data_IF_400295575425
#
_entry.id   IF_400295575425
#
_cell.length_a   1.000
_cell.length_b   1.000
_cell.length_c   1.000
_cell.angle_alpha   90.00
_cell.angle_beta   90.00
_cell.angle_gamma   90.00
#
_symmetry.space_group_name_H-M   'P 1'
#
loop_
_entity.id
_entity.type
_entity.pdbx_description
1 polymer ?
#
# COMPACT_ATOMS: atom_id res chain seq x y z
N UNK A 1 -3.32 7.99 -21.85
CA UNK A 1 -3.36 6.56 -22.67
C UNK A 1 -3.43 5.62 -21.61
N UNK A 2 -4.28 4.51 -21.61
CA UNK A 2 -4.32 3.58 -20.66
C UNK A 2 -3.86 2.49 -21.63
N UNK A 3 -3.53 1.38 -20.86
CA UNK A 3 -3.07 -0.27 -21.31
C UNK A 3 -4.06 -1.26 -20.69
N UNK A 4 -4.69 -2.48 -21.06
CA UNK A 4 -5.18 -3.59 -20.06
C UNK A 4 -4.52 -4.61 -20.70
N UNK A 5 -4.57 -5.71 -19.66
CA UNK A 5 -3.61 -6.66 -19.68
C UNK A 5 -3.47 -7.85 -18.95
N UNK A 6 -3.87 -9.08 -19.27
CA UNK A 6 -3.94 -10.41 -18.29
C UNK A 6 -2.45 -10.21 -18.16
N UNK A 7 -1.73 -10.49 -16.50
CA UNK A 7 -0.64 -10.82 -15.85
C UNK A 7 -0.41 -12.20 -16.14
N UNK A 8 0.44 -13.05 -16.53
CA UNK A 8 1.07 -14.11 -16.02
C UNK A 8 2.47 -14.60 -15.69
N UNK A 9 2.93 -14.12 -14.31
CA UNK A 9 3.97 -13.48 -13.78
C UNK A 9 4.37 -14.98 -13.22
N UNK A 10 4.05 -16.32 -12.95
CA UNK A 10 4.45 -17.25 -12.41
C UNK A 10 4.18 -17.49 -11.13
N UNK A 11 3.24 -16.52 -10.40
CA UNK A 11 2.60 -16.45 -9.27
C UNK A 11 1.51 -17.07 -9.29
N UNK A 12 1.64 -17.80 -7.38
CA UNK A 12 0.49 -18.90 -7.38
C UNK A 12 -0.48 -18.41 -6.31
N UNK A 13 -1.60 -18.46 -7.23
CA UNK A 13 -2.76 -17.94 -6.41
C UNK A 13 -3.28 -18.93 -4.68
N UNK A 14 -2.98 -20.35 -4.86
CA UNK A 14 -2.91 -20.98 -3.69
C UNK A 14 -2.58 -22.52 -4.16
N UNK A 15 -1.62 -22.96 -3.47
CA UNK A 15 -1.47 -24.32 -3.38
C UNK A 15 -1.20 -25.19 -1.98
N UNK A 16 -1.16 -26.48 -2.15
CA UNK A 16 -1.10 -27.03 -0.52
C UNK A 16 -0.34 -28.62 -1.10
N UNK A 17 0.41 -28.78 -0.07
CA UNK A 17 1.32 -29.94 -0.10
C UNK A 17 0.71 -31.30 0.96
N UNK A 18 -0.19 -32.05 0.94
CA UNK A 18 -0.34 -32.87 2.27
C UNK A 18 0.10 -34.21 1.82
N UNK A 19 1.21 -34.26 3.12
CA UNK A 19 2.03 -35.66 3.48
C UNK A 19 2.01 -35.97 4.96
N UNK A 20 0.89 -35.84 5.72
CA UNK A 20 0.46 -36.21 6.68
C UNK A 20 -0.36 -37.64 6.69
N UNK A 21 -0.83 -38.35 5.22
CA UNK A 21 -1.00 -39.16 5.23
C UNK A 21 0.13 -40.35 4.81
N UNK A 22 0.13 -41.27 5.34
CA UNK A 22 1.21 -42.36 5.38
C UNK A 22 1.60 -42.32 3.88
N UNK A 23 0.42 -43.12 3.44
CA UNK A 23 0.69 -44.08 2.14
C UNK A 23 -0.13 -42.78 1.06
N UNK A 24 0.17 -41.40 1.18
CA UNK A 24 -0.68 -40.57 -0.27
C UNK A 24 0.09 -39.41 0.67
N UNK A 25 0.52 -39.18 -0.47
CA UNK A 25 0.69 -37.80 -0.76
C UNK A 25 -0.29 -37.05 -2.00
N UNK A 26 -0.60 -35.79 -1.33
CA UNK A 26 -1.85 -35.22 -2.51
C UNK A 26 -1.10 -33.67 -2.43
N UNK A 27 -1.49 -33.26 -3.95
CA UNK A 27 -0.52 -31.66 -4.05
C UNK A 27 -1.27 -31.22 -5.02
N UNK A 28 -1.53 -30.00 -5.00
CA UNK A 28 -2.58 -29.04 -5.70
C UNK A 28 -2.18 -27.68 -5.86
N UNK A 29 -1.72 -26.95 -6.91
CA UNK A 29 -1.63 -25.68 -7.02
C UNK A 29 -2.17 -24.97 -7.96
N UNK A 30 -2.94 -23.89 -7.94
CA UNK A 30 -3.21 -23.01 -8.73
C UNK A 30 -2.58 -21.87 -8.82
N UNK A 31 -2.41 -21.04 -10.42
CA UNK A 31 -1.68 -20.40 -10.70
C UNK A 31 -2.57 -18.93 -10.78
N UNK A 32 -1.90 -18.29 -10.47
CA UNK A 32 -2.47 -16.49 -10.24
C UNK A 32 -2.88 -16.03 -11.44
N UNK A 33 -3.55 -15.36 -11.85
CA UNK A 33 -3.89 -14.59 -12.78
C UNK A 33 -4.76 -13.68 -12.93
N UNK A 34 -4.06 -12.16 -13.28
CA UNK A 34 -4.46 -11.06 -12.89
C UNK A 34 -4.64 -9.85 -13.57
N UNK A 35 -5.64 -8.54 -13.81
CA UNK A 35 -5.90 -8.18 -14.75
C UNK A 35 -5.26 -6.80 -14.63
N UNK A 36 -4.26 -6.17 -15.25
CA UNK A 36 -3.58 -4.67 -14.77
C UNK A 36 -4.01 -4.02 -16.07
N UNK A 37 -4.56 -3.14 -15.42
CA UNK A 37 -4.70 -1.63 -15.91
C UNK A 37 -3.82 -0.90 -15.77
N UNK A 38 -2.43 -0.23 -16.14
CA UNK A 38 -1.77 0.78 -16.50
C UNK A 38 -1.77 2.12 -17.24
N UNK A 39 -1.17 2.98 -16.30
CA UNK A 39 -1.35 4.08 -16.92
C UNK A 39 0.19 4.63 -16.56
N UNK A 40 0.56 5.39 -17.56
CA UNK A 40 1.81 5.96 -17.14
C UNK A 40 2.04 7.24 -17.44
N UNK A 41 2.54 8.21 -16.52
CA UNK A 41 2.98 9.65 -16.59
C UNK A 41 4.47 10.39 -16.97
N UNK A 42 4.86 11.10 -17.47
CA UNK A 42 6.46 11.64 -17.47
C UNK A 42 5.79 13.16 -16.94
N UNK A 43 6.54 13.18 -15.89
CA UNK A 43 6.56 14.89 -15.48
C UNK A 43 7.89 15.34 -15.70
N UNK A 44 8.19 15.93 -16.44
CA UNK A 44 10.11 16.92 -16.95
C UNK A 44 10.72 15.30 -16.83
N UNK A 45 11.87 15.16 -15.70
CA UNK A 45 12.66 14.14 -15.33
C UNK A 45 12.09 12.70 -14.95
N UNK A 46 11.02 13.00 -14.46
CA UNK A 46 10.21 11.62 -13.62
C UNK A 46 9.29 11.13 -14.61
N UNK A 47 9.07 9.29 -14.28
CA UNK A 47 8.08 8.64 -15.02
C UNK A 47 7.51 7.64 -13.81
N UNK A 48 6.18 8.05 -13.79
CA UNK A 48 5.72 7.34 -13.08
C UNK A 48 4.54 5.96 -13.78
N UNK A 49 4.73 4.86 -13.71
CA UNK A 49 3.95 3.70 -13.66
C UNK A 49 2.54 3.48 -12.05
N UNK A 50 1.64 3.45 -13.19
CA UNK A 50 0.72 3.38 -12.19
C UNK A 50 0.07 2.48 -13.10
N UNK A 51 -0.06 1.29 -11.78
CA UNK A 51 -1.13 0.09 -12.05
C UNK A 51 -2.11 -0.03 -11.15
N UNK A 52 -3.47 -0.19 -11.66
CA UNK A 52 -4.38 -0.82 -10.98
C UNK A 52 -4.81 -2.62 -11.55
N UNK A 53 -3.54 -3.62 -10.41
CA UNK A 53 -4.09 -5.09 -10.66
C UNK A 53 -5.92 -5.40 -9.62
N UNK A 54 -6.04 -6.02 -10.59
CA UNK A 54 -7.28 -6.93 -10.30
C UNK A 54 -7.20 -8.66 -10.33
N UNK A 55 -7.44 -9.36 -8.80
CA UNK A 55 -7.10 -10.55 -8.74
C UNK A 55 -8.03 -11.58 -9.16
N UNK A 56 -8.64 -12.35 -9.48
CA UNK A 56 -9.56 -13.08 -9.01
C UNK A 56 -10.01 -14.25 -7.28
N UNK A 57 -9.25 -13.17 -6.93
CA UNK A 57 -9.30 -13.32 -5.34
C UNK A 57 -9.66 -12.44 -4.56
N UNK A 58 -10.07 -11.82 -5.56
CA UNK A 58 -11.27 -10.23 -4.59
C UNK A 58 -9.96 -9.23 -4.51
N UNK A 59 -8.83 -9.52 -4.52
CA UNK A 59 -7.78 -8.40 -4.30
C UNK A 59 -8.04 -7.63 -5.09
N UNK A 60 -7.69 -5.84 -4.92
CA UNK A 60 -7.26 -5.44 -5.54
C UNK A 60 -5.87 -4.55 -5.12
N UNK A 61 -4.87 -4.49 -6.31
CA UNK A 61 -3.58 -3.76 -5.72
C UNK A 61 -3.46 -2.84 -6.65
N UNK A 62 -2.77 -2.16 -5.74
CA UNK A 62 -2.43 -0.43 -6.58
C UNK A 62 -0.83 -0.58 -6.18
N UNK A 63 0.00 0.02 -7.55
CA UNK A 63 1.33 0.23 -7.47
C UNK A 63 1.66 1.18 -8.16
N UNK A 64 2.89 1.83 -7.47
CA UNK A 64 3.15 3.28 -8.08
C UNK A 64 4.84 2.96 -8.44
N UNK A 65 5.38 2.60 -9.56
CA UNK A 65 6.69 2.65 -9.63
C UNK A 65 7.44 3.81 -10.41
N UNK A 66 8.37 4.38 -10.33
CA UNK A 66 8.78 5.02 -10.37
C UNK A 66 10.50 4.71 -10.99
N UNK A 67 10.89 5.66 -12.33
CA UNK A 67 11.85 5.11 -13.46
C UNK A 67 11.98 6.67 -13.77
N UNK A 68 13.01 6.65 -14.65
CA UNK A 68 13.22 8.10 -15.51
C UNK A 68 14.63 8.47 -15.03
N UNK A 69 14.91 9.98 -15.23
CA UNK A 69 16.28 10.37 -14.62
C UNK A 69 16.44 11.11 -13.59
N UNK A 70 17.17 11.61 -12.95
CA UNK A 70 17.57 12.16 -11.87
C UNK A 70 17.70 13.66 -12.28
N UNK A 71 16.95 14.10 -11.49
CA UNK A 71 17.11 15.72 -10.91
C UNK A 71 18.36 16.21 -10.44
N UNK A 72 19.53 16.61 -11.25
CA UNK A 72 21.12 16.91 -10.71
C UNK A 72 21.66 18.26 -10.64
N UNK A 73 22.26 18.54 -9.44
CA UNK A 73 22.78 19.73 -9.78
C UNK A 73 24.41 19.57 -10.00
N UNK A 74 24.85 20.53 -10.79
CA UNK A 74 26.80 21.00 -10.70
C UNK A 74 27.15 20.99 -9.83
N UNK A 75 28.30 20.47 -10.14
CA UNK A 75 29.01 21.07 -8.76
C UNK A 75 30.92 20.92 -9.89
N UNK A 76 31.60 21.33 -8.63
CA UNK A 76 33.08 20.92 -8.99
C UNK A 76 33.81 20.13 -8.84
N UNK A 77 33.14 19.02 -7.88
CA UNK A 77 33.23 17.74 -7.07
C UNK A 77 33.21 16.87 -8.56
N UNK A 78 34.96 15.97 -8.48
CA UNK A 78 35.00 14.86 -9.58
C UNK A 78 35.30 13.73 -8.32
N UNK A 79 35.32 14.10 -7.31
CA UNK A 79 35.06 12.40 -6.02
C UNK A 79 34.47 12.91 -5.14
N UNK A 80 33.92 11.60 -4.47
CA UNK A 80 33.58 11.55 -3.26
C UNK A 80 34.52 12.10 -1.92
N UNK A 81 35.11 12.01 -2.10
CA UNK A 81 36.51 12.53 -0.54
C UNK A 81 36.60 14.12 -1.24
N UNK A 82 35.89 14.95 -1.64
CA UNK A 82 35.99 16.35 -1.94
C UNK A 82 35.28 16.80 -1.23
N UNK A 83 33.96 16.29 -1.06
CA UNK A 83 33.04 17.06 -0.30
C UNK A 83 33.02 16.65 1.41
N UNK A 84 33.46 17.68 1.97
CA UNK A 84 33.38 18.23 3.56
C UNK A 84 32.23 18.99 4.23
N UNK A 85 31.53 18.94 3.84
CA UNK A 85 29.96 19.58 4.64
C UNK A 85 28.91 18.79 3.64
N UNK A 86 27.69 18.78 4.10
CA UNK A 86 26.39 18.56 3.39
C UNK A 86 26.17 18.49 2.35
N UNK A 87 26.44 17.98 1.18
CA UNK A 87 26.10 18.58 -0.30
C UNK A 87 24.64 18.23 -0.81
N UNK A 88 23.75 17.66 0.00
CA UNK A 88 22.53 17.90 -0.08
C UNK A 88 22.15 16.99 -1.39
N UNK A 89 22.71 15.42 -1.62
CA UNK A 89 22.84 14.81 -2.45
C UNK A 89 23.92 14.26 -2.64
N UNK A 90 23.93 12.53 -3.36
CA UNK A 90 24.93 12.06 -3.90
C UNK A 90 25.71 11.84 -4.98
N UNK A 91 26.78 12.04 -5.29
CA UNK A 91 27.74 12.52 -6.25
C UNK A 91 27.55 11.04 -7.08
N UNK A 92 27.01 11.28 -8.15
CA UNK A 92 26.52 10.00 -8.86
C UNK A 92 27.44 9.82 -9.92
N UNK A 93 28.29 11.28 -10.81
CA UNK A 93 29.35 11.26 -11.76
C UNK A 93 30.21 12.19 -11.73
N UNK A 94 31.02 12.33 -12.15
CA UNK A 94 32.52 13.47 -12.15
C UNK A 94 31.01 14.99 -12.63
N UNK A 95 30.83 15.86 -11.43
CA UNK A 95 30.89 17.29 -11.82
C UNK A 95 29.02 17.17 -11.11
N UNK A 96 28.53 16.23 -11.11
CA UNK A 96 26.89 15.22 -10.98
C UNK A 96 26.74 15.04 -9.74
N UNK A 97 25.78 15.59 -9.24
CA UNK A 97 25.39 15.95 -7.57
C UNK A 97 23.50 15.31 -7.79
N UNK A 98 22.89 14.42 -7.60
CA UNK A 98 21.97 14.16 -7.56
C UNK A 98 20.85 14.10 -5.84
N UNK A 99 19.98 15.08 -5.83
CA UNK A 99 19.65 15.76 -4.80
C UNK A 99 18.66 14.90 -4.29
N UNK A 100 18.86 14.63 -2.59
CA UNK A 100 17.75 14.38 -1.85
C UNK A 100 16.50 14.54 -2.08
N UNK A 101 15.38 14.04 -2.37
CA UNK A 101 13.85 14.11 -2.23
C UNK A 101 13.10 12.90 -2.25
N UNK A 102 11.75 13.23 -1.97
CA UNK A 102 10.49 13.03 -1.58
C UNK A 102 9.47 12.33 -2.67
N UNK A 103 8.94 11.19 -3.03
CA UNK A 103 7.74 11.15 -3.56
C UNK A 103 6.97 10.46 -2.77
N UNK A 104 5.60 11.32 -3.01
CA UNK A 104 4.24 11.73 -2.72
C UNK A 104 2.81 11.16 -3.16
N UNK A 105 2.53 9.87 -3.45
CA UNK A 105 1.32 9.61 -4.44
C UNK A 105 -0.20 9.27 -3.64
N UNK A 106 -0.72 10.13 -3.17
CA UNK A 106 -1.96 10.09 -2.72
C UNK A 106 -3.70 9.44 -3.45
N UNK A 107 -3.58 8.61 -3.19
CA UNK A 107 -5.12 7.79 -3.67
C UNK A 107 -6.08 8.17 -3.15
N UNK A 108 -7.33 8.20 -3.81
CA UNK A 108 -8.52 8.59 -3.39
C UNK A 108 -9.56 7.46 -3.05
N UNK A 109 -10.00 6.72 -2.44
CA UNK A 109 -10.73 5.62 -2.59
C UNK A 109 -12.08 5.37 -1.85
N UNK A 110 -13.01 5.87 -2.72
CA UNK A 110 -14.37 6.01 -2.25
C UNK A 110 -14.91 4.49 -2.15
N UNK A 111 -15.04 4.13 -1.11
CA UNK A 111 -15.08 2.48 -0.76
C UNK A 111 -16.38 2.25 -0.53
N UNK A 112 -17.16 1.58 -1.20
CA UNK A 112 -18.22 1.46 -1.17
C UNK A 112 -18.62 -0.24 -0.76
N UNK A 113 -18.36 -0.85 0.31
CA UNK A 113 -17.98 -2.04 0.98
C UNK A 113 -19.55 -2.65 1.37
N UNK A 114 -20.17 -3.58 0.04
CA UNK A 114 -21.45 -3.85 0.01
C UNK A 114 -22.47 -2.92 0.49
N UNK A 115 -22.19 -1.56 0.04
CA UNK A 115 -23.33 -0.23 0.37
C UNK A 115 -22.17 0.71 0.73
N UNK A 116 -23.14 2.15 0.87
CA UNK A 116 -22.33 3.15 1.15
C UNK A 116 -21.91 3.60 3.03
N UNK A 117 -22.64 2.67 3.69
CA UNK A 117 -22.77 3.08 5.70
C UNK A 117 -21.76 1.46 5.27
N UNK A 118 -20.15 2.23 5.84
CA UNK A 118 -19.14 1.63 6.10
C UNK A 118 -18.90 2.13 7.37
N UNK A 119 -17.48 1.72 8.07
CA UNK A 119 -16.91 2.13 9.30
C UNK A 119 -15.32 1.65 9.40
N UNK A 120 -14.91 2.59 9.59
CA UNK A 120 -12.73 2.60 9.43
C UNK A 120 -12.55 1.38 11.11
N UNK A 121 -12.04 0.32 10.70
CA UNK A 121 -11.76 -0.27 12.09
C UNK A 121 -10.08 -0.71 12.25
N UNK A 122 -9.73 -0.06 13.14
CA UNK A 122 -8.02 -0.85 13.25
C UNK A 122 -8.01 -1.97 14.44
N UNK A 123 -7.91 -2.99 13.81
CA UNK A 123 -7.61 -4.30 14.85
C UNK A 123 -5.73 -4.12 15.14
N UNK A 124 -5.69 -3.48 16.20
CA UNK A 124 -4.31 -3.65 17.20
C UNK A 124 -4.19 -4.54 17.78
N UNK A 125 -2.94 -4.92 17.37
CA UNK A 125 -2.14 -6.02 17.69
C UNK A 125 -1.37 -6.17 19.38
N UNK A 126 -1.64 -6.54 20.23
CA UNK A 126 -1.85 -6.27 21.52
C UNK A 126 -0.79 -7.56 22.05
N UNK A 127 0.26 -7.13 22.95
CA UNK A 127 0.56 -8.55 23.76
C UNK A 127 -0.14 -8.50 25.19
N UNK A 128 -0.68 -9.40 25.67
CA UNK A 128 -1.12 -10.27 26.88
C UNK A 128 0.02 -10.90 27.79
N UNK A 129 -0.01 -10.55 28.98
CA UNK A 129 0.82 -11.34 29.95
C UNK A 129 -0.13 -12.74 30.00
N UNK A 130 0.22 -14.06 30.08
CA UNK A 130 -0.21 -14.96 30.54
C UNK A 130 -0.43 -15.12 31.74
N UNK A 131 -1.73 -15.53 32.11
CA UNK A 131 -2.15 -15.41 33.93
C UNK A 131 -2.78 -16.77 33.94
N UNK A 132 -2.98 -17.63 32.89
CA UNK A 132 -3.61 -18.86 32.81
C UNK A 132 -2.59 -20.15 33.60
N UNK A 133 -1.48 -20.12 34.21
CA UNK A 133 -0.44 -21.09 34.73
C UNK A 133 0.03 -21.79 33.52
N UNK A 134 -0.02 -21.43 32.76
CA UNK A 134 0.98 -22.04 31.78
C UNK A 134 2.03 -22.17 31.23
N UNK A 135 3.05 -22.61 31.17
CA UNK A 135 4.44 -22.19 30.75
C UNK A 135 4.82 -21.10 30.04
N UNK A 136 3.77 -21.10 28.90
CA UNK A 136 3.55 -19.80 28.06
C UNK A 136 3.76 -18.14 29.16
N UNK A 137 4.68 -17.45 28.95
CA UNK A 137 4.54 -16.14 29.71
C UNK A 137 3.71 -14.96 29.21
N UNK A 138 3.37 -15.22 27.48
CA UNK A 138 2.63 -14.35 27.26
C UNK A 138 1.80 -15.01 25.82
N UNK A 139 0.84 -13.72 24.70
CA UNK A 139 0.27 -14.22 23.72
C UNK A 139 -0.10 -12.97 23.17
N UNK A 140 -0.25 -12.74 22.40
CA UNK A 140 -0.54 -11.82 21.03
C UNK A 140 -2.29 -12.25 21.03
N UNK A 141 -3.26 -10.91 21.20
CA UNK A 141 -4.30 -10.41 20.96
C UNK A 141 -4.67 -9.55 20.04
N UNK A 142 -5.99 -9.26 19.98
CA UNK A 142 -6.77 -7.94 18.76
C UNK A 142 -7.28 -7.21 19.72
N UNK A 143 -7.55 -5.86 19.71
CA UNK A 143 -8.08 -4.92 20.46
C UNK A 143 -8.42 -3.57 19.23
N UNK A 144 -9.97 -4.25 18.77
CA UNK A 144 -11.05 -3.87 17.66
C UNK A 144 -11.38 -2.52 18.26
N UNK A 145 -10.68 -1.37 17.55
CA UNK A 145 -11.02 0.29 17.50
C UNK A 145 -11.99 0.42 16.34
N UNK A 146 -13.32 1.01 16.66
CA UNK A 146 -14.16 1.76 15.23
C UNK A 146 -13.42 3.10 15.49
N UNK A 147 -13.26 3.45 14.59
CA UNK A 147 -13.12 5.04 14.39
C UNK A 147 -14.64 5.93 14.25
N UNK A 148 -14.40 6.65 15.28
CA UNK A 148 -15.86 7.39 15.39
C UNK A 148 -15.07 8.83 14.37
N UNK A 149 -14.51 9.61 14.18
CA UNK A 149 -14.32 10.54 14.18
C UNK A 149 -13.33 10.12 12.67
N UNK A 150 -12.68 11.63 12.26
CA UNK A 150 -11.66 11.83 11.03
C UNK A 150 -10.52 11.86 11.81
N UNK A 151 -10.85 12.44 12.92
CA UNK A 151 -8.81 12.41 13.98
C UNK A 151 -8.41 10.63 14.16
N UNK A 152 -9.87 10.14 14.53
CA UNK A 152 -9.06 8.95 14.49
C UNK A 152 -8.87 7.80 14.11
N UNK A 153 -9.00 8.25 12.98
CA UNK A 153 -8.39 7.75 11.59
C UNK A 153 -7.49 7.93 10.35
N UNK A 154 -6.85 9.24 11.42
CA UNK A 154 -5.43 9.35 10.99
C UNK A 154 -4.23 8.39 11.35
N UNK A 155 -3.87 8.05 10.29
CA UNK A 155 -2.80 6.04 10.97
C UNK A 155 -1.45 6.81 10.60
N UNK A 156 -0.62 6.63 10.90
CA UNK A 156 0.97 6.07 10.71
C UNK A 156 0.72 4.39 10.61
N UNK A 157 1.02 4.42 9.18
CA UNK A 157 0.81 2.55 9.26
C UNK A 157 2.36 1.98 9.65
N UNK A 158 3.46 2.69 10.04
CA UNK A 158 4.80 2.19 11.22
C UNK A 158 4.82 2.03 11.60
N UNK A 159 3.91 2.68 12.73
CA UNK A 159 3.70 3.22 14.19
C UNK A 159 3.51 1.88 15.08
N UNK A 160 2.27 1.61 15.36
CA UNK A 160 1.83 -0.18 16.38
C UNK A 160 0.93 -0.70 15.38
N UNK A 161 1.60 -1.83 15.53
CA UNK A 161 0.76 -3.30 14.44
C UNK A 161 -0.34 -3.08 14.79
N UNK A 162 -1.27 -3.15 13.49
CA UNK A 162 -2.36 -3.01 12.95
C UNK A 162 -3.40 -3.76 11.92
N UNK A 163 -4.20 -4.39 12.05
CA UNK A 163 -4.62 -4.52 10.97
C UNK A 163 -5.68 -3.24 10.22
N UNK A 164 -5.71 -3.16 9.46
CA UNK A 164 -6.82 -1.49 8.88
C UNK A 164 -7.79 -2.02 8.37
N UNK A 165 -9.09 -1.56 8.25
CA UNK A 165 -10.03 -2.30 7.68
C UNK A 165 -11.02 -1.09 7.29
N UNK A 166 -11.50 -1.22 5.87
CA UNK A 166 -13.47 -0.72 5.88
C UNK A 166 -14.20 -1.62 6.21
N UNK A 167 -15.37 -2.14 6.65
CA UNK A 167 -15.91 -2.51 6.61
C UNK A 167 -17.70 -1.91 6.67
N UNK A 168 -18.64 -2.97 6.80
CA UNK A 168 -19.81 -2.75 6.66
C UNK A 168 -20.48 -3.39 8.04
N UNK A 169 -21.05 -2.78 8.31
CA UNK A 169 -21.30 -3.07 9.85
C UNK A 169 -22.25 -3.41 9.68
N UNK A 170 -23.41 -3.14 8.87
CA UNK A 170 -24.72 -4.01 8.45
C UNK A 170 -25.12 -5.30 7.45
N UNK A 171 -23.69 -5.95 7.49
CA UNK A 171 -23.14 -6.57 6.52
C UNK A 171 -22.49 -7.71 7.01
N UNK A 172 -23.16 -8.81 7.13
CA UNK A 172 -22.33 -9.92 8.16
C UNK A 172 -22.53 -11.66 7.18
N UNK A 173 -21.27 -12.31 7.53
CA UNK A 173 -21.28 -13.70 6.99
C UNK A 173 -22.33 -14.09 7.86
N UNK A 174 -22.54 -15.70 7.26
CA UNK A 174 -22.89 -16.60 8.29
C UNK A 174 -22.28 -16.85 9.42
N UNK A 175 -21.46 -16.28 9.50
CA UNK A 175 -20.17 -16.87 10.82
C UNK A 175 -20.20 -15.38 11.57
N UNK A 176 -21.00 -14.30 11.53
CA UNK A 176 -21.67 -13.03 12.57
C UNK A 176 -20.19 -11.84 12.12
N UNK A 177 -19.22 -12.49 11.16
CA UNK A 177 -18.07 -12.00 10.66
C UNK A 177 -18.36 -10.74 10.16
N UNK A 178 -18.01 -8.81 10.54
CA UNK A 178 -18.68 -7.83 9.14
C UNK A 178 -17.97 -8.12 8.09
N UNK A 179 -18.37 -8.10 6.80
CA UNK A 179 -17.73 -7.95 5.70
C UNK A 179 -16.94 -6.91 5.50
N UNK A 180 -15.82 -6.77 4.70
CA UNK A 180 -14.89 -5.99 4.60
C UNK A 180 -13.74 -6.06 3.76
N UNK A 181 -12.85 -4.95 3.34
CA UNK A 181 -11.67 -4.84 2.71
C UNK A 181 -10.11 -4.55 3.90
N UNK A 182 -9.36 -5.34 4.09
CA UNK A 182 -8.54 -4.19 5.15
C UNK A 182 -7.23 -4.10 3.79
N UNK A 183 -6.59 -3.39 4.46
CA UNK A 183 -5.69 -2.20 3.41
C UNK A 183 -4.25 -2.64 4.06
N UNK A 184 -3.69 -4.10 2.63
CA UNK A 184 -2.28 -4.30 3.71
C UNK A 184 -1.38 -3.19 2.66
N UNK A 185 -0.07 -2.35 3.44
CA UNK A 185 0.98 -1.91 2.67
C UNK A 185 1.58 -3.01 1.91
N UNK A 186 1.94 -2.09 0.65
CA UNK A 186 3.02 -3.70 -0.12
C UNK A 186 4.37 -2.43 -0.17
N UNK A 187 4.87 -2.06 0.86
CA UNK A 187 6.16 -1.01 0.98
C UNK A 187 5.97 0.49 0.27
N UNK A 188 6.68 1.31 0.28
CA UNK A 188 7.10 2.54 0.15
C UNK A 188 5.68 3.36 1.18
N UNK A 189 6.32 3.07 2.19
CA UNK A 189 5.63 3.80 3.19
C UNK A 189 6.15 5.18 4.02
N UNK A 190 6.63 5.73 3.41
CA UNK A 190 7.20 6.97 3.68
C UNK A 190 6.23 8.24 4.00
N UNK A 191 5.77 8.40 5.28
CA UNK A 191 5.48 10.09 5.51
C UNK A 191 6.83 10.86 5.62
N UNK A 192 6.17 12.52 5.26
CA UNK A 192 6.96 13.58 5.12
C UNK A 192 7.64 13.99 6.29
N UNK A 193 9.00 14.33 6.64
CA UNK A 193 9.90 13.97 7.24
C UNK A 193 10.53 15.94 7.07
N UNK A 194 9.49 16.92 6.38
CA UNK A 194 9.83 18.23 6.77
C UNK A 194 9.26 18.87 8.14
N UNK A 195 9.72 19.89 8.18
CA UNK A 195 9.15 20.51 9.72
C UNK A 195 7.74 21.12 9.28
N UNK A 196 7.00 20.97 10.38
CA UNK A 196 5.67 21.33 10.28
C UNK A 196 5.21 22.99 10.05
N UNK A 197 6.31 23.81 10.20
CA UNK A 197 5.70 25.33 10.21
C UNK A 197 6.68 25.49 8.67
N UNK A 198 6.99 24.62 8.03
CA UNK A 198 7.26 24.97 6.58
C UNK A 198 6.56 24.82 5.56
N UNK A 199 6.98 25.58 4.53
CA UNK A 199 6.09 26.64 3.80
C UNK A 199 5.76 25.34 2.38
N UNK A 200 6.77 24.08 1.86
CA UNK A 200 6.26 23.00 1.55
C UNK A 200 5.41 21.75 2.06
N UNK A 201 5.65 21.83 3.35
CA UNK A 201 4.92 20.81 4.55
C UNK A 201 3.50 21.37 4.72
N UNK A 202 3.30 22.80 4.87
CA UNK A 202 1.90 23.27 5.44
C UNK A 202 0.96 23.17 4.15
N UNK A 203 1.48 23.22 2.75
CA UNK A 203 0.90 22.89 1.64
C UNK A 203 0.68 21.18 1.38
N UNK A 204 1.32 20.34 1.71
CA UNK A 204 1.59 19.02 1.29
C UNK A 204 1.48 18.30 2.91
N UNK A 205 0.18 18.92 4.12
CA UNK A 205 0.42 18.65 5.17
C UNK A 205 -0.25 17.79 5.55
N UNK A 206 -1.14 16.49 4.01
CA UNK A 206 -1.53 15.75 4.14
C UNK A 206 -0.59 14.25 3.69
N UNK A 207 0.76 14.56 3.60
CA UNK A 207 1.78 13.41 3.73
C UNK A 207 2.50 12.97 4.65
N UNK A 208 1.98 13.75 6.18
CA UNK A 208 2.54 13.41 7.37
C UNK A 208 1.77 11.90 7.70
N UNK A 209 0.86 12.13 7.10
CA UNK A 209 0.24 10.50 7.82
C UNK A 209 -0.06 9.63 6.14
N UNK A 210 0.21 8.68 6.35
CA UNK A 210 -0.27 7.13 4.91
C UNK A 210 -1.38 7.34 4.67
N UNK A 211 -2.06 7.42 5.70
CA UNK A 211 -3.67 7.10 5.71
C UNK A 211 -4.45 8.09 6.19
N UNK A 212 -5.61 8.34 6.14
CA UNK A 212 -6.83 9.27 6.13
C UNK A 212 -8.21 8.42 6.25
N UNK A 213 -8.66 8.95 6.99
CA UNK A 213 -10.09 8.60 6.57
C UNK A 213 -11.21 9.78 6.52
N UNK A 214 -12.11 10.13 5.45
CA UNK A 214 -12.96 11.71 5.81
C UNK A 214 -14.56 10.90 5.42
N UNK A 215 -15.91 11.32 5.83
CA UNK A 215 -16.80 11.68 5.08
C UNK A 215 -16.92 11.29 3.74
N UNK A 216 -17.57 10.91 2.86
CA UNK A 216 -17.75 11.55 1.80
C UNK A 216 -18.27 12.89 1.51
N UNK A 217 -17.55 13.61 0.65
CA UNK A 217 -18.26 15.16 0.04
C UNK A 217 -17.67 14.87 -1.26
N UNK A 218 -18.79 15.57 -2.37
CA UNK A 218 -18.84 15.56 -3.71
C UNK A 218 -17.60 16.52 -3.52
N UNK A 219 -17.27 17.68 -3.10
CA UNK A 219 -16.12 18.90 -3.18
C UNK A 219 -14.85 18.54 -2.95
N UNK A 220 -14.78 16.97 -1.94
CA UNK A 220 -12.96 17.00 -1.79
C UNK A 220 -12.86 15.97 -2.26
N UNK A 221 -12.13 16.75 -3.42
CA UNK A 221 -11.54 15.73 -4.58
C UNK A 221 -10.06 15.65 -4.34
N UNK A 222 -9.21 16.65 -4.29
CA UNK A 222 -7.76 16.74 -4.82
C UNK A 222 -7.49 17.07 -3.23
N UNK A 223 -5.79 16.14 -3.06
CA UNK A 223 -5.93 15.95 -1.64
C UNK A 223 -4.89 17.51 -1.39
N UNK A 224 -4.07 18.17 -2.10
CA UNK A 224 -3.37 19.53 -1.85
C UNK A 224 -4.34 20.98 -2.02
N UNK A 225 -5.81 21.00 -2.16
CA UNK A 225 -6.53 21.39 -2.74
C UNK A 225 -7.05 21.81 -3.85
N UNK A 226 -8.22 22.82 -4.43
CA UNK A 226 -8.62 22.62 -5.66
C UNK A 226 -7.34 23.56 -6.46
N UNK A 227 -6.30 24.37 -6.08
CA UNK A 227 -5.96 25.17 -6.75
C UNK A 227 -4.67 25.21 -6.10
N UNK A 228 -3.34 23.98 -6.50
CA UNK A 228 -2.15 23.44 -5.54
C UNK A 228 -1.32 24.69 -6.02
N UNK A 229 -1.04 25.20 -7.16
CA UNK A 229 0.05 26.10 -7.69
C UNK A 229 -0.33 27.51 -6.63
N UNK A 230 1.04 27.87 -6.26
CA UNK A 230 1.45 29.33 -5.43
C UNK A 230 -0.03 29.38 -3.78
N UNK A 231 0.08 27.77 -3.68
CA UNK A 231 -0.97 27.78 -2.46
C UNK A 231 -0.62 27.76 -1.20
N UNK A 232 -0.95 28.50 -0.28
CA UNK A 232 -0.75 28.34 0.87
C UNK A 232 -1.16 27.38 2.23
N UNK A 233 -1.54 26.21 1.70
CA UNK A 233 -2.01 25.08 2.70
C UNK A 233 -3.77 25.32 2.90
N UNK A 234 -4.29 25.86 2.75
CA UNK A 234 -5.31 26.42 3.36
C UNK A 234 -7.00 25.65 2.90
N UNK A 235 -6.47 24.52 2.23
CA UNK A 235 -7.37 23.79 1.53
C UNK A 235 -7.18 22.86 1.11
N UNK A 236 -7.86 21.14 1.35
CA UNK A 236 -6.93 20.49 1.12
C UNK A 236 -7.33 19.46 1.78
N UNK A 237 -7.27 17.91 1.71
CA UNK A 237 -7.27 16.59 2.93
C UNK A 237 -6.93 16.72 4.21
N UNK A 238 -6.04 17.50 4.51
CA UNK A 238 -5.57 18.04 5.99
C UNK A 238 -6.45 18.80 6.69
N UNK A 239 -6.59 19.79 5.68
CA UNK A 239 -7.71 20.86 6.34
C UNK A 239 -9.00 20.55 6.55
N UNK A 240 -9.52 19.79 5.53
CA UNK A 240 -10.66 19.45 5.16
C UNK A 240 -11.18 18.35 7.36
N UNK A 241 -9.96 17.24 7.06
CA UNK A 241 -9.94 16.56 8.23
C UNK A 241 -9.85 16.97 9.41
N UNK A 242 -9.31 18.18 9.82
CA UNK A 242 -9.72 19.35 10.62
C UNK A 242 -10.49 19.11 11.63
N UNK A 243 -12.10 19.25 10.38
CA UNK A 243 -13.41 19.46 11.10
C UNK A 243 -13.99 18.19 11.78
N UNK A 244 -12.97 17.52 12.23
CA UNK A 244 -13.37 16.27 12.84
C UNK A 244 -14.92 15.60 12.64
N UNK A 245 -15.32 15.19 11.20
CA UNK A 245 -16.57 14.91 11.32
C UNK A 245 -16.84 13.53 11.91
N UNK A 246 -17.87 13.13 11.95
CA UNK A 246 -18.23 11.61 12.34
C UNK A 246 -18.26 10.45 11.09
N UNK A 247 -17.38 9.66 10.83
CA UNK A 247 -17.08 8.38 9.77
C UNK A 247 -17.77 7.12 10.30
N UNK A 248 -18.33 7.05 11.37
CA UNK A 248 -18.59 5.36 12.02
C UNK A 248 -20.26 5.31 11.64
N UNK A 249 -20.03 4.32 10.42
CA UNK A 249 -21.14 3.86 9.62
C UNK A 249 -21.84 4.83 8.63
N UNK A 250 -21.23 5.54 8.10
CA UNK A 250 -21.32 6.49 6.98
C UNK A 250 -20.81 6.18 5.43
N UNK A 251 -21.27 6.65 4.83
CA UNK A 251 -20.33 7.30 3.41
C UNK A 251 -19.28 7.91 3.36
N UNK A 252 -17.60 6.84 3.23
CA UNK A 252 -16.89 7.10 3.38
C UNK A 252 -15.39 7.05 2.66
N UNK A 253 -14.50 7.85 2.60
CA UNK A 253 -13.41 7.62 1.72
C UNK A 253 -12.04 7.50 2.64
N UNK A 254 -11.55 6.75 1.88
CA UNK A 254 -10.23 5.58 2.45
C UNK A 254 -9.41 6.57 1.64
N UNK A 255 -8.46 7.88 2.31
CA UNK A 255 -7.07 8.42 1.53
C UNK A 255 -5.79 7.72 1.49
N UNK A 256 -5.14 7.40 0.91
CA UNK A 256 -3.73 6.19 1.12
C UNK A 256 -2.57 6.95 0.17
N UNK A 257 -1.73 7.26 1.49
CA UNK A 257 -0.20 7.81 0.86
C UNK A 257 0.76 6.98 0.02
N UNK A 258 1.20 6.37 -0.95
CA UNK A 258 2.47 5.99 -1.30
C UNK A 258 3.79 6.95 -1.23
N UNK A 259 4.34 6.52 -0.33
CA UNK A 259 5.47 7.42 -0.01
C UNK A 259 6.81 6.72 -0.09
N UNK A 260 8.08 7.76 -1.13
CA UNK A 260 9.06 6.80 -0.83
C UNK A 260 10.25 8.30 -0.83
N UNK A 261 10.89 8.02 0.18
CA UNK A 261 12.63 8.86 0.48
C UNK A 261 13.36 8.17 -0.86
N UNK A 262 14.10 9.47 -1.48
CA UNK A 262 14.82 9.07 -2.37
C UNK A 262 16.66 9.21 -2.12
N UNK A 263 17.10 8.67 -1.99
CA UNK A 263 18.47 9.00 -1.47
C UNK A 263 19.27 8.32 -3.11
N UNK A 264 19.69 9.26 -3.80
CA UNK A 264 20.02 8.54 -4.92
C UNK A 264 21.26 7.84 -5.18
N UNK A 265 21.62 6.93 -5.87
CA UNK A 265 23.07 5.97 -5.71
C UNK A 265 23.11 6.24 -7.64
N UNK A 266 24.59 5.81 -7.84
CA UNK A 266 25.05 5.37 -8.65
C UNK A 266 24.35 4.74 -10.07
N UNK A 267 23.88 3.73 -9.53
CA UNK A 267 23.14 2.64 -10.32
C UNK A 267 21.57 3.65 -10.75
N UNK A 268 21.44 4.54 -10.40
CA UNK A 268 20.64 5.47 -10.72
C UNK A 268 20.58 6.01 -12.36
N UNK A 269 22.48 6.29 -12.23
CA UNK A 269 22.49 7.30 -13.32
C UNK A 269 23.09 6.41 -14.04
N UNK A 270 22.70 7.32 -15.79
CA UNK A 270 22.03 8.55 -16.11
C UNK A 270 20.54 8.19 -16.33
N UNK A 271 19.82 6.20 -16.05
CA UNK A 271 18.38 6.32 -16.30
C UNK A 271 18.18 5.29 -15.14
N UNK A 272 17.37 6.01 -14.61
CA UNK A 272 17.17 4.87 -12.52
C UNK A 272 16.46 3.52 -13.51
N UNK A 273 16.71 2.34 -13.03
CA UNK A 273 16.19 1.05 -12.74
C UNK A 273 14.49 1.25 -12.09
N UNK A 274 13.65 0.36 -12.33
CA UNK A 274 12.73 1.01 -11.67
C UNK A 274 12.26 0.40 -9.90
N UNK A 275 11.99 1.28 -9.21
CA UNK A 275 11.44 1.35 -8.02
C UNK A 275 10.09 0.94 -8.05
N UNK A 276 10.07 0.11 -7.10
CA UNK A 276 8.33 -0.05 -7.05
C UNK A 276 7.86 -0.25 -5.63
N UNK A 277 6.46 0.24 -5.44
CA UNK A 277 5.65 0.31 -3.57
C UNK A 277 4.32 0.19 -4.14
N UNK A 278 3.72 0.36 -3.01
CA UNK A 278 2.00 0.35 -3.13
C UNK A 278 1.26 -0.19 -2.08
N UNK A 279 -0.02 -0.75 -2.27
CA UNK A 279 -0.41 -1.42 -1.25
C UNK A 279 -1.53 -2.40 -1.79
N UNK A 280 -1.83 -3.12 -1.36
CA UNK A 280 -2.79 -4.10 -1.57
C UNK A 280 -4.83 -3.99 -0.35
N UNK A 281 -5.50 -3.33 -1.23
CA UNK A 281 -6.72 -4.20 -0.75
C UNK A 281 -7.48 -5.34 -0.94
N UNK A 282 -7.14 -6.21 0.34
CA UNK A 282 -7.48 -7.65 0.65
C UNK A 282 -9.34 -7.78 0.89
N UNK A 283 -9.80 -8.80 0.32
CA UNK A 283 -11.08 -8.74 1.17
C UNK A 283 -10.58 -9.74 2.27
N UNK A 284 -11.34 -8.88 2.93
CA UNK A 284 -11.57 -9.62 4.91
C UNK A 284 -13.15 -9.65 5.43
N UNK A 285 -13.06 -11.24 5.54
CA UNK A 285 -14.67 -12.12 5.69
C UNK A 285 -15.85 -11.08 4.27
N UNK A 286 -15.15 -11.10 3.18
CA UNK A 286 -16.04 -10.34 2.38
C UNK A 286 -16.80 -11.23 1.63
N UNK A 287 -16.68 -12.81 1.48
CA UNK A 287 -16.76 -13.55 1.20
C UNK A 287 -16.91 -14.64 2.09
N UNK A 288 -17.51 -16.06 1.95
CA UNK A 288 -18.18 -16.92 3.08
C UNK A 288 -17.39 -17.68 3.57
N UNK A 289 -16.46 -18.04 2.12
CA UNK A 289 -15.16 -18.74 2.17
C UNK A 289 -14.26 -18.13 0.54
N UNK A 290 -12.88 -18.97 0.81
CA UNK A 290 -11.79 -18.90 -0.52
C UNK A 290 -12.93 -19.15 -1.61
N UNK A 291 -12.77 -17.76 -2.35
CA UNK A 291 -13.78 -17.48 -3.25
C UNK A 291 -12.78 -18.14 -4.54
N UNK A 292 -11.55 -18.46 -4.93
CA UNK A 292 -10.76 -19.50 -5.25
C UNK A 292 -11.27 -20.62 -5.41
N UNK A 293 -11.94 -21.63 -4.88
CA UNK A 293 -11.53 -22.71 -4.29
C UNK A 293 -12.35 -23.16 -5.47
N UNK A 294 -13.35 -23.04 -6.48
CA UNK A 294 -13.63 -23.24 -7.41
C UNK A 294 -13.36 -23.31 -8.60
N UNK A 295 -12.07 -21.77 -9.23
CA UNK A 295 -11.91 -21.19 -10.04
C UNK A 295 -10.79 -22.36 -10.58
N UNK A 296 -10.95 -22.94 -11.58
CA UNK A 296 -9.92 -23.47 -12.51
C UNK A 296 -9.15 -22.74 -13.19
N UNK A 297 -7.69 -23.64 -13.13
CA UNK A 297 -6.73 -23.32 -14.08
C UNK A 297 -6.86 -22.88 -15.19
N UNK A 298 -6.64 -21.50 -15.71
CA UNK A 298 -6.14 -21.18 -17.69
C UNK A 298 -6.12 -22.43 -18.26
N UNK A 299 -6.60 -23.06 -19.10
CA UNK A 299 -6.26 -24.08 -20.08
C UNK A 299 -4.60 -23.41 -20.76
N UNK A 300 -3.83 -23.62 -20.78
CA UNK A 300 -2.55 -23.68 -21.94
C UNK A 300 -1.99 -24.72 -22.10
N UNK A 301 -1.82 -24.92 -22.94
CA UNK A 301 -0.78 -25.81 -23.68
C UNK A 301 0.31 -25.76 -23.20
N UNK A 302 1.32 -26.64 -22.49
CA UNK A 302 1.97 -27.56 -22.38
C UNK A 302 3.14 -26.53 -21.86
N UNK A 303 3.25 -25.84 -20.32
CA UNK A 303 4.29 -25.81 -19.76
C UNK A 303 4.65 -26.10 -19.00
N UNK A 304 5.90 -26.77 -18.32
CA UNK A 304 6.43 -27.43 -17.25
C UNK A 304 6.35 -26.50 -16.16
N UNK A 305 5.50 -26.11 -15.11
CA UNK A 305 5.69 -25.37 -14.61
C UNK A 305 7.57 -25.72 -13.32
N UNK A 306 7.98 -24.52 -12.69
CA UNK A 306 8.79 -25.28 -12.03
C UNK A 306 8.22 -25.68 -10.20
N UNK A 307 8.45 -27.29 -10.29
CA UNK A 307 8.23 -27.65 -8.96
C UNK A 307 8.69 -27.23 -8.44
N UNK A 308 8.55 -26.21 -7.44
CA UNK A 308 9.02 -25.32 -6.10
C UNK A 308 8.86 -26.36 -4.42
N UNK A 309 8.16 -27.22 -5.14
CA UNK A 309 7.79 -28.00 -3.48
C UNK A 309 9.08 -28.99 -3.17
N UNK A 310 9.33 -28.56 -1.31
CA UNK A 310 10.56 -29.42 -0.71
C UNK A 310 9.55 -30.45 -0.25
N UNK A 311 9.58 -32.09 -0.82
CA UNK A 311 9.86 -33.28 -0.28
C UNK A 311 10.54 -33.35 0.64
N UNK A 312 10.02 -33.76 1.98
CA UNK A 312 10.99 -33.98 2.99
C UNK A 312 11.56 -35.64 2.48
N UNK A 313 12.74 -35.84 2.31
CA UNK A 313 13.08 -37.38 1.97
C UNK A 313 12.97 -38.14 3.40
N UNK A 314 11.96 -39.09 3.38
CA UNK A 314 11.47 -40.12 4.31
C UNK A 314 13.14 -40.72 4.32
N UNK A 315 13.77 -40.87 5.54
CA UNK A 315 14.91 -41.89 5.61
C UNK A 315 14.28 -43.36 5.76
#
# INVERSE_FOLDING_TARGET
>A
MICVFERYAGDVAWRHTEAGFPDRLITEVRPDVSLVVRMVVSCGNYDYILDWEFKTSGSIKFVVSLTGLLEVKGTDYTHADQIRQDAHGTLVAENTLAVYHDHYVTYHLDLDVDGTNNSFVKNMITTRHNTAGTPRKSYWTVRREVAETEADAQVDVNAAPADLLIVNPNRRTRMGNEVGYRVVPGGATAAAVLDDDDYPQRRASYSKKQLWVTPYNRDEKWAPGLYADQSTGDDGLAPWSGRDRGIQNEDIVLWYTVGIHHIPYQDDFPVMPTVSGGFELRPANFFERNPLLKTRPPMRHQLPFPNCSCAGDSS
#
